data_IF_666419957180
#
_entry.id   IF_666419957180
#
_cell.length_a   1.000
_cell.length_b   1.000
_cell.length_c   1.000
_cell.angle_alpha   90.00
_cell.angle_beta   90.00
_cell.angle_gamma   90.00
#
_symmetry.space_group_name_H-M   'P 1'
#
loop_
_entity.id
_entity.type
_entity.pdbx_description
1 polymer ?
#
# COMPACT_ATOMS: atom_id res chain seq x y z
N UNK A 1 -10.64 -30.48 -24.78
CA UNK A 1 -11.85 -29.32 -24.93
C UNK A 1 -12.60 -29.31 -23.58
N UNK A 2 -11.95 -28.21 -22.57
CA UNK A 2 -13.42 -28.25 -21.65
C UNK A 2 -12.87 -26.84 -21.91
N UNK A 3 -14.14 -26.26 -22.07
CA UNK A 3 -13.99 -24.75 -22.01
C UNK A 3 -14.98 -24.63 -20.54
N UNK A 4 -13.94 -24.07 -18.90
CA UNK A 4 -14.35 -23.34 -17.78
C UNK A 4 -14.21 -22.05 -18.19
N UNK A 5 -15.78 -21.63 -18.23
CA UNK A 5 -16.11 -19.99 -18.60
C UNK A 5 -16.31 -19.45 -17.13
N UNK A 6 -14.97 -19.32 -16.59
CA UNK A 6 -15.11 -18.53 -15.24
C UNK A 6 -13.89 -17.35 -15.49
N UNK A 7 -14.51 -16.47 -16.74
CA UNK A 7 -14.01 -15.12 -16.38
C UNK A 7 -15.32 -14.31 -15.75
N UNK A 8 -14.77 -14.47 -14.19
CA UNK A 8 -15.44 -13.39 -13.47
C UNK A 8 -15.56 -11.96 -13.89
N UNK A 9 -16.83 -11.64 -14.04
CA UNK A 9 -17.18 -10.40 -14.33
C UNK A 9 -17.11 -9.62 -13.28
N UNK A 10 -16.01 -9.02 -13.27
CA UNK A 10 -15.06 -8.54 -12.19
C UNK A 10 -15.96 -6.54 -12.26
N UNK A 11 -16.93 -6.36 -12.81
CA UNK A 11 -17.09 -5.11 -12.49
C UNK A 11 -18.47 -4.90 -12.17
N UNK A 12 -19.92 -5.87 -11.72
CA UNK A 12 -20.69 -5.61 -11.44
C UNK A 12 -20.87 -6.03 -9.78
N UNK A 13 -19.71 -7.23 -9.51
CA UNK A 13 -19.94 -8.05 -8.01
C UNK A 13 -18.97 -7.27 -7.58
N UNK A 14 -17.52 -5.97 -8.01
CA UNK A 14 -16.62 -5.70 -6.89
C UNK A 14 -17.62 -4.71 -6.54
N UNK A 15 -18.24 -3.83 -7.10
CA UNK A 15 -18.89 -2.86 -5.80
C UNK A 15 -20.01 -3.56 -4.77
N UNK A 16 -20.58 -4.48 -5.11
CA UNK A 16 -21.76 -4.59 -4.71
C UNK A 16 -20.76 -5.59 -3.71
N UNK A 17 -19.63 -6.52 -3.46
CA UNK A 17 -19.03 -7.12 -2.21
C UNK A 17 -17.62 -6.42 -1.68
N UNK A 18 -17.78 -5.16 -2.46
CA UNK A 18 -16.66 -4.32 -1.71
C UNK A 18 -18.08 -3.83 -0.68
N UNK A 19 -18.82 -3.34 -0.84
CA UNK A 19 -19.72 -2.68 0.18
C UNK A 19 -20.13 -3.59 1.03
N UNK A 20 -20.52 -5.05 1.07
CA UNK A 20 -20.52 -5.93 2.26
C UNK A 20 -19.56 -6.37 2.90
N UNK A 21 -18.26 -5.96 2.37
CA UNK A 21 -17.47 -6.76 3.28
C UNK A 21 -16.36 -5.02 3.85
N UNK A 22 -16.78 -4.39 3.96
CA UNK A 22 -16.77 -3.26 4.30
C UNK A 22 -16.03 -3.32 5.72
N UNK A 23 -16.06 -4.10 6.68
CA UNK A 23 -16.01 -4.60 7.75
C UNK A 23 -14.20 -5.64 7.82
N UNK A 24 -14.25 -5.55 5.97
CA UNK A 24 -12.90 -6.29 5.92
C UNK A 24 -11.81 -5.36 5.40
N UNK A 25 -10.85 -5.26 5.81
CA UNK A 25 -9.69 -4.22 5.56
C UNK A 25 -9.15 -4.26 4.04
N UNK A 26 -8.93 -3.52 3.56
CA UNK A 26 -7.97 -3.36 2.32
C UNK A 26 -6.80 -3.64 2.26
N UNK A 27 -6.52 -4.32 1.49
CA UNK A 27 -4.90 -4.54 1.23
C UNK A 27 -4.21 -4.18 -0.11
N UNK A 28 -3.41 -3.09 -0.16
CA UNK A 28 -3.05 -2.55 -1.59
C UNK A 28 -1.52 -3.31 -1.62
N UNK A 29 -1.35 -3.52 -2.79
CA UNK A 29 0.09 -4.11 -2.98
C UNK A 29 0.92 -3.25 -3.80
N UNK A 30 1.28 -2.24 -2.81
CA UNK A 30 2.04 -0.99 -3.63
C UNK A 30 3.41 -1.26 -4.55
N UNK A 31 3.75 -2.73 -4.43
CA UNK A 31 4.80 -2.87 -5.34
C UNK A 31 4.49 -4.19 -6.22
N UNK A 32 2.85 -4.22 -6.67
CA UNK A 32 2.79 -5.55 -7.32
C UNK A 32 2.58 -6.99 -6.66
N UNK A 33 2.86 -8.13 -7.10
CA UNK A 33 2.79 -9.24 -6.48
C UNK A 33 3.23 -10.12 -7.32
N UNK A 34 3.90 -11.36 -6.43
CA UNK A 34 4.10 -13.05 -7.31
C UNK A 34 3.31 -13.33 -7.93
N UNK A 35 1.93 -13.27 -7.91
CA UNK A 35 0.77 -13.56 -8.44
C UNK A 35 -0.07 -12.60 -8.86
N UNK A 36 0.56 -11.70 -9.79
CA UNK A 36 -0.39 -10.93 -10.57
C UNK A 36 1.20 -10.81 -12.14
N UNK A 37 0.24 -11.21 -12.84
CA UNK A 37 0.40 -11.11 -14.35
C UNK A 37 0.06 -9.81 -14.74
N UNK A 38 0.68 -9.51 -16.14
CA UNK A 38 0.12 -8.44 -17.00
C UNK A 38 0.55 -8.75 -18.51
N UNK A 39 -0.49 -8.44 -19.02
CA UNK A 39 -0.48 -8.39 -20.69
C UNK A 39 1.06 -8.30 -21.28
N UNK A 40 1.58 -8.68 -22.21
CA UNK A 40 2.76 -7.89 -22.42
C UNK A 40 2.39 -7.22 -23.90
N UNK A 41 1.05 -7.59 -24.87
CA UNK A 41 0.53 -6.81 -25.77
C UNK A 41 -0.11 -5.48 -25.10
N UNK A 42 0.40 -4.36 -25.56
CA UNK A 42 -0.02 -2.63 -25.30
C UNK A 42 -1.57 -2.30 -25.87
N UNK A 43 -1.56 -3.05 -26.82
CA UNK A 43 -3.09 -3.09 -27.11
C UNK A 43 -4.12 -3.77 -26.62
N UNK A 44 -4.21 -4.66 -25.81
CA UNK A 44 -4.98 -5.95 -24.81
C UNK A 44 -5.62 -4.81 -23.75
N UNK A 45 -6.63 -4.80 -23.47
CA UNK A 45 -6.96 -4.18 -22.51
C UNK A 45 -6.70 -4.96 -20.77
N UNK A 46 -5.84 -5.70 -20.92
CA UNK A 46 -5.06 -6.15 -19.81
C UNK A 46 -4.06 -5.87 -19.55
N UNK A 47 -3.84 -5.16 -20.41
CA UNK A 47 -2.44 -4.43 -20.89
C UNK A 47 -1.92 -3.16 -18.97
N UNK A 48 -2.83 -3.02 -18.93
CA UNK A 48 -2.52 -1.78 -17.60
C UNK A 48 -3.35 -2.16 -16.37
N UNK A 49 -3.86 -3.47 -16.55
CA UNK A 49 -4.37 -4.34 -14.78
C UNK A 49 -4.07 -5.43 -14.65
N UNK A 50 -3.69 -6.08 -13.61
CA UNK A 50 -2.72 -7.22 -12.99
C UNK A 50 -4.18 -8.48 -13.56
N UNK A 51 -3.72 -9.22 -13.77
CA UNK A 51 -4.32 -10.84 -14.08
C UNK A 51 -4.03 -11.24 -12.95
N UNK A 52 -4.71 -11.85 -11.92
CA UNK A 52 -4.61 -12.71 -11.06
C UNK A 52 -4.74 -14.26 -10.86
N UNK A 53 -3.57 -14.82 -10.76
CA UNK A 53 -3.01 -16.02 -10.52
C UNK A 53 -3.26 -16.73 -9.30
N UNK A 54 -3.43 -18.33 -9.05
CA UNK A 54 -3.51 -18.81 -7.83
C UNK A 54 -1.34 -18.93 -7.83
N UNK A 55 -1.58 -19.06 -6.36
CA UNK A 55 -0.17 -19.00 -6.12
C UNK A 55 0.67 -20.65 -6.21
N UNK A 56 -0.09 -21.36 -6.59
CA UNK A 56 0.51 -22.74 -7.47
C UNK A 56 0.78 -22.38 -9.07
N UNK A 57 0.06 -21.81 -9.27
CA UNK A 57 0.07 -21.86 -11.21
C UNK A 57 1.37 -20.80 -11.22
N UNK A 58 1.83 -19.83 -10.77
CA UNK A 58 2.90 -18.75 -10.27
C UNK A 58 4.37 -19.33 -10.54
N UNK A 59 4.35 -20.93 -10.72
CA UNK A 59 6.03 -21.44 -10.20
C UNK A 59 6.28 -21.18 -11.87
N UNK A 60 5.09 -21.33 -12.84
CA UNK A 60 6.00 -21.00 -14.37
C UNK A 60 5.00 -20.37 -15.14
N UNK A 61 6.00 -19.29 -15.00
CA UNK A 61 5.22 -17.92 -15.97
C UNK A 61 5.49 -18.11 -17.60
N UNK A 62 6.39 -18.93 -18.26
CA UNK A 62 6.66 -18.88 -19.41
C UNK A 62 5.43 -19.60 -20.59
N UNK A 63 4.76 -20.44 -19.13
CA UNK A 63 3.72 -20.81 -19.80
C UNK A 63 1.96 -19.89 -19.62
N UNK A 64 2.19 -18.66 -19.08
CA UNK A 64 1.17 -18.31 -19.04
C UNK A 64 0.79 -17.02 -20.30
N UNK A 65 -0.26 -17.32 -20.32
CA UNK A 65 -0.85 -16.64 -21.89
C UNK A 65 -2.17 -15.56 -21.30
N UNK A 66 -2.35 -14.80 -22.16
CA UNK A 66 -3.06 -13.58 -21.78
C UNK A 66 -4.29 -14.09 -21.89
N UNK A 67 -5.71 -13.98 -20.97
CA UNK A 67 -6.81 -14.64 -21.12
C UNK A 67 -7.62 -14.10 -22.11
N UNK A 68 -7.45 -12.80 -22.13
CA UNK A 68 -8.38 -11.95 -23.58
C UNK A 68 -7.50 -11.85 -25.20
N UNK A 69 -6.33 -12.01 -24.92
CA UNK A 69 -5.82 -12.11 -26.44
C UNK A 69 -5.07 -13.34 -26.74
N UNK A 70 -4.51 -13.80 -25.85
CA UNK A 70 -3.52 -14.93 -25.92
C UNK A 70 -1.97 -14.91 -26.10
N UNK A 71 -1.50 -13.38 -26.15
CA UNK A 71 -0.41 -12.67 -25.78
C UNK A 71 0.59 -13.21 -24.50
N UNK A 72 1.68 -13.30 -24.59
CA UNK A 72 2.47 -13.88 -23.12
C UNK A 72 2.50 -12.78 -21.56
N UNK A 73 2.66 -13.37 -21.23
CA UNK A 73 2.22 -12.39 -19.85
C UNK A 73 3.44 -12.31 -18.92
N UNK A 74 3.95 -10.95 -18.45
CA UNK A 74 5.14 -10.56 -17.78
C UNK A 74 4.67 -10.84 -16.46
N UNK A 75 5.35 -10.82 -15.15
CA UNK A 75 5.59 -10.99 -13.83
C UNK A 75 4.91 -9.17 -13.47
N UNK A 76 4.33 -9.28 -13.10
CA UNK A 76 3.68 -7.63 -11.97
C UNK A 76 4.27 -7.26 -10.93
N UNK A 77 5.40 -6.97 -10.64
CA UNK A 77 6.55 -6.90 -9.23
C UNK A 77 7.29 -5.44 -10.05
N UNK A 78 6.71 -4.41 -9.39
CA UNK A 78 7.59 -2.80 -9.41
C UNK A 78 8.66 -2.89 -7.88
N UNK A 79 9.67 -3.27 -8.03
CA UNK A 79 10.80 -2.93 -7.23
C UNK A 79 10.92 -1.61 -6.46
N UNK A 80 11.02 -1.73 -5.40
CA UNK A 80 11.58 -0.53 -4.88
C UNK A 80 13.34 -0.02 -5.23
N UNK A 81 12.77 0.91 -6.05
CA UNK A 81 14.07 1.95 -7.01
C UNK A 81 14.08 2.88 -6.93
N UNK A 82 14.96 3.68 -7.04
CA UNK A 82 14.96 5.48 -7.36
C UNK A 82 14.57 5.93 -8.37
N UNK A 83 14.58 5.20 -9.64
CA UNK A 83 14.57 5.42 -10.99
C UNK A 83 12.73 4.91 -11.50
N UNK A 84 11.84 4.64 -10.36
CA UNK A 84 10.13 5.02 -10.74
C UNK A 84 10.00 6.22 -11.60
N UNK A 85 10.62 6.41 -12.64
CA UNK A 85 10.32 7.55 -13.18
C UNK A 85 8.40 7.03 -14.21
N UNK A 86 7.38 7.14 -13.40
CA UNK A 86 6.63 7.40 -13.31
C UNK A 86 6.19 6.00 -13.23
N UNK A 87 4.91 5.61 -12.44
CA UNK A 87 3.77 4.61 -12.54
C UNK A 87 3.40 4.56 -13.74
N UNK A 88 3.93 3.60 -14.90
CA UNK A 88 3.58 3.71 -16.06
C UNK A 88 2.47 3.13 -16.21
N UNK A 89 1.56 2.35 -14.99
CA UNK A 89 0.32 1.45 -15.44
C UNK A 89 -0.41 2.06 -14.63
N UNK A 90 -1.94 1.99 -15.21
CA UNK A 90 -2.60 3.40 -14.28
C UNK A 90 -3.37 2.29 -13.05
N UNK A 91 -3.39 1.11 -13.01
CA UNK A 91 -3.51 0.00 -12.10
C UNK A 91 -2.64 0.50 -10.53
N UNK A 92 -0.96 0.70 -10.13
CA UNK A 92 -0.42 1.07 -9.73
C UNK A 92 -1.10 2.81 -8.98
N UNK A 93 -0.92 3.60 -10.15
CA UNK A 93 -1.53 5.19 -9.57
C UNK A 93 -2.62 5.48 -9.21
N UNK A 94 -3.97 4.49 -9.60
CA UNK A 94 -5.12 3.71 -8.49
C UNK A 94 -5.11 3.15 -7.43
N UNK A 95 -3.57 2.48 -7.21
CA UNK A 95 -3.19 1.79 -5.80
C UNK A 95 -2.80 3.14 -4.68
N UNK A 96 -1.80 3.94 -5.48
CA UNK A 96 -1.19 4.77 -4.88
C UNK A 96 -2.17 6.14 -4.64
N UNK A 97 -2.82 6.21 -5.15
CA UNK A 97 -4.54 7.67 -5.08
C UNK A 97 -5.18 6.83 -3.82
N UNK A 98 -5.46 5.57 -3.62
CA UNK A 98 -6.34 5.11 -2.68
C UNK A 98 -5.10 5.18 -1.09
N UNK A 99 -3.76 4.73 -1.16
CA UNK A 99 -3.45 4.98 -0.27
C UNK A 99 -3.18 6.16 0.22
N UNK A 100 -2.88 7.28 -0.41
CA UNK A 100 -2.75 8.66 -0.24
C UNK A 100 -3.73 9.36 0.49
N UNK A 101 -4.84 8.87 -0.31
CA UNK A 101 -6.17 9.41 0.47
C UNK A 101 -6.66 8.87 1.77
N UNK A 102 -6.19 7.58 2.08
CA UNK A 102 -6.12 6.67 3.61
C UNK A 102 -5.49 7.19 4.28
N UNK A 103 -4.40 7.26 4.32
CA UNK A 103 -2.94 8.55 4.53
C UNK A 103 -3.68 9.83 5.38
N UNK A 104 -4.08 10.68 4.37
CA UNK A 104 -4.84 11.79 4.41
C UNK A 104 -5.61 11.68 5.56
N UNK A 105 -6.52 10.98 5.98
CA UNK A 105 -7.42 10.74 6.79
C UNK A 105 -7.59 9.70 8.13
N UNK A 106 -6.03 9.53 7.88
CA UNK A 106 -5.81 8.09 9.37
C UNK A 106 -5.69 8.83 10.41
N UNK A 107 -6.39 8.46 11.27
CA UNK A 107 -6.26 8.78 12.54
C UNK A 107 -4.96 7.99 13.37
N UNK A 108 -4.83 6.89 13.07
CA UNK A 108 -3.84 5.89 13.96
C UNK A 108 -3.15 5.35 12.28
N UNK A 109 -1.80 5.15 12.61
CA UNK A 109 -1.02 4.58 11.59
C UNK A 109 -0.63 3.35 12.39
N UNK A 110 -0.58 2.13 11.78
CA UNK A 110 0.40 0.97 12.16
C UNK A 110 1.26 0.60 11.16
N UNK A 111 2.45 0.83 11.69
CA UNK A 111 3.99 0.61 10.85
C UNK A 111 4.56 -0.58 11.41
N UNK A 112 4.65 -1.93 10.46
CA UNK A 112 4.68 -3.55 10.71
C UNK A 112 5.82 -3.70 10.00
N UNK A 113 7.00 -3.82 10.80
CA UNK A 113 8.55 -4.34 9.90
C UNK A 113 9.07 -3.72 8.85
N UNK A 114 8.90 -2.86 8.33
CA UNK A 114 9.49 -1.58 7.46
C UNK A 114 10.39 -0.84 7.63
N UNK A 115 11.88 -0.71 7.32
CA UNK A 115 12.70 -0.45 7.52
C UNK A 115 13.14 1.08 6.91
N UNK A 116 11.41 1.29 6.25
CA UNK A 116 12.01 3.14 5.53
C UNK A 116 13.12 3.14 4.66
N UNK A 117 13.20 2.03 3.68
CA UNK A 117 15.05 2.45 2.82
C UNK A 117 14.92 3.66 2.23
N UNK A 118 16.03 4.37 2.15
CA UNK A 118 16.03 5.60 1.42
C UNK A 118 15.97 5.22 -0.10
N UNK A 119 15.94 4.36 -1.20
CA UNK A 119 15.45 4.18 -2.63
C UNK A 119 13.89 3.86 -2.75
N UNK A 120 13.14 3.48 -1.67
CA UNK A 120 11.78 3.34 -1.37
C UNK A 120 11.03 5.44 -1.47
N UNK A 121 11.48 5.93 -2.20
CA UNK A 121 11.07 7.29 -2.31
C UNK A 121 9.67 7.34 -2.50
N UNK A 122 8.42 6.77 -2.42
CA UNK A 122 7.68 6.85 -2.59
C UNK A 122 6.55 5.94 -1.49
N UNK A 123 7.27 5.63 -0.95
CA UNK A 123 6.54 4.88 0.56
C UNK A 123 6.77 6.36 1.34
N UNK A 124 8.18 6.57 1.29
CA UNK A 124 8.85 7.81 2.10
C UNK A 124 7.83 9.12 1.79
N UNK A 125 7.50 9.51 0.19
CA UNK A 125 6.62 10.74 -0.36
C UNK A 125 5.58 10.65 0.90
N UNK A 126 4.61 9.19 0.87
CA UNK A 126 3.06 8.97 1.33
C UNK A 126 3.13 8.74 2.19
N UNK A 127 3.89 8.79 3.28
CA UNK A 127 3.75 8.96 4.70
C UNK A 127 3.88 10.27 5.09
N UNK A 128 4.26 11.45 4.36
CA UNK A 128 3.97 12.69 4.16
C UNK A 128 2.68 13.28 4.58
N UNK A 129 1.58 12.45 3.96
CA UNK A 129 0.23 12.57 3.06
C UNK A 129 -0.57 13.16 4.72
N UNK A 130 -0.34 12.04 5.49
CA UNK A 130 -0.70 12.21 6.88
C UNK A 130 -0.97 13.39 7.63
N UNK A 131 -2.25 13.61 7.59
CA UNK A 131 -2.37 14.96 8.07
C UNK A 131 -2.09 14.99 9.69
N UNK A 132 -1.22 15.81 10.04
CA UNK A 132 -1.05 16.84 10.98
C UNK A 132 -1.92 18.18 10.98
N UNK A 133 -2.71 17.90 12.36
CA UNK A 133 -3.61 19.28 12.72
C UNK A 133 -2.10 20.61 13.10
N UNK A 134 -2.98 21.55 12.89
CA UNK A 134 -2.83 22.88 13.19
C UNK A 134 -3.05 23.48 14.20
N UNK A 135 -2.73 24.19 15.02
CA UNK A 135 -3.42 24.94 15.92
C UNK A 135 -4.35 25.64 15.67
N UNK A 136 -5.14 25.92 15.90
CA UNK A 136 -6.55 26.74 15.67
C UNK A 136 -7.08 26.70 14.28
N UNK A 137 -7.44 25.82 13.68
CA UNK A 137 -7.70 25.40 12.25
C UNK A 137 -9.20 25.36 12.58
N UNK A 138 -9.73 25.09 13.70
CA UNK A 138 -11.39 25.04 13.81
C UNK A 138 -12.25 24.21 12.89
N UNK A 139 -11.68 23.64 12.06
CA UNK A 139 -11.90 22.60 11.52
C UNK A 139 -12.05 21.28 12.44
N UNK A 140 -13.41 20.72 11.90
CA UNK A 140 -13.92 19.45 12.08
C UNK A 140 -13.06 18.48 10.92
N UNK A 141 -11.71 18.08 11.02
CA UNK A 141 -10.74 17.35 10.62
C UNK A 141 -10.24 16.32 11.10
N UNK A 142 -10.12 14.93 10.36
CA UNK A 142 -9.64 13.52 10.79
C UNK A 142 -7.89 13.96 10.46
N UNK A 143 -7.26 14.00 12.01
CA UNK A 143 -5.77 14.09 11.95
C UNK A 143 -4.85 13.06 12.66
N UNK A 144 -4.38 13.01 12.21
CA UNK A 144 -3.16 11.75 13.15
C UNK A 144 -2.99 11.94 14.44
N UNK A 145 -3.10 10.95 15.36
CA UNK A 145 -3.48 11.29 16.81
C UNK A 145 -2.43 10.07 17.14
N UNK A 146 -2.08 9.14 16.76
CA UNK A 146 -1.46 8.16 17.07
C UNK A 146 -0.73 7.33 15.98
N UNK A 147 0.83 6.93 16.09
CA UNK A 147 1.62 6.31 15.67
C UNK A 147 2.16 5.19 16.25
N UNK A 148 2.11 3.43 15.97
CA UNK A 148 2.47 2.55 16.30
C UNK A 148 3.49 1.64 15.62
N UNK A 149 4.55 1.46 15.91
CA UNK A 149 5.64 0.99 15.26
C UNK A 149 5.95 -0.57 16.33
N UNK A 150 6.45 -1.14 15.09
CA UNK A 150 6.10 -3.17 15.29
C UNK A 150 7.32 -3.53 14.69
N UNK A 151 8.23 -3.18 15.45
CA UNK A 151 9.56 -3.64 14.66
C UNK A 151 11.09 -3.67 16.05
N UNK A 152 11.73 -5.19 15.17
CA UNK A 152 12.73 -5.56 16.64
C UNK A 152 13.76 -3.84 17.03
N UNK A 153 13.83 -3.22 16.19
CA UNK A 153 14.96 -2.03 16.17
C UNK A 153 14.05 -0.99 16.67
N UNK A 154 12.78 -0.85 17.35
CA UNK A 154 12.57 0.41 18.18
C UNK A 154 13.15 0.98 19.32
N UNK A 155 13.84 -0.06 19.76
CA UNK A 155 14.80 0.43 20.79
C UNK A 155 16.21 1.59 20.14
N UNK A 156 16.37 1.41 18.83
CA UNK A 156 17.35 2.14 18.01
C UNK A 156 16.89 3.60 17.80
N UNK A 157 17.44 4.29 18.42
CA UNK A 157 16.56 5.87 19.26
C UNK A 157 17.37 6.41 17.72
N UNK A 158 18.18 6.20 16.60
CA UNK A 158 18.42 6.73 15.73
C UNK A 158 17.57 6.05 14.35
N UNK A 159 17.06 4.77 14.57
CA UNK A 159 16.04 4.43 13.28
C UNK A 159 14.98 5.13 13.99
N UNK A 160 14.31 4.96 14.91
CA UNK A 160 13.03 5.60 15.38
C UNK A 160 12.96 7.37 14.99
N UNK A 161 14.52 7.85 15.36
CA UNK A 161 14.06 9.24 14.94
C UNK A 161 14.01 9.54 12.88
N UNK A 162 14.47 8.70 12.24
CA UNK A 162 14.80 8.59 11.18
C UNK A 162 12.97 8.32 10.65
N UNK A 163 12.44 7.30 10.95
CA UNK A 163 10.84 6.93 10.95
C UNK A 163 10.24 8.04 11.07
N UNK A 164 10.15 9.03 12.35
CA UNK A 164 9.32 10.23 12.91
C UNK A 164 9.73 10.98 12.12
N UNK A 165 10.73 11.18 11.28
CA UNK A 165 11.24 12.43 10.60
C UNK A 165 10.96 12.47 9.55
N UNK A 166 10.46 10.84 8.44
CA UNK A 166 9.20 10.89 7.31
C UNK A 166 8.01 11.49 7.70
N UNK A 167 7.60 10.70 8.74
CA UNK A 167 6.21 11.35 8.83
C UNK A 167 5.97 13.03 9.33
N UNK A 168 7.10 13.97 8.93
CA UNK A 168 7.74 15.28 9.41
C UNK A 168 7.43 15.40 10.87
N UNK A 169 7.62 14.82 11.84
CA UNK A 169 7.31 14.94 13.35
C UNK A 169 8.30 15.87 14.28
N UNK A 170 9.79 16.35 13.24
CA UNK A 170 10.70 16.51 13.85
C UNK A 170 10.62 18.28 14.40
N UNK A 171 9.04 18.69 13.89
CA UNK A 171 8.65 20.06 14.35
C UNK A 171 7.17 20.24 14.53
N UNK A 172 6.70 18.58 15.06
CA UNK A 172 5.47 19.01 15.41
C UNK A 172 4.82 19.65 16.56
N UNK A 173 5.62 19.69 17.80
CA UNK A 173 5.39 20.63 18.76
C UNK A 173 5.34 21.76 18.33
N UNK A 174 6.77 22.24 17.65
CA UNK A 174 6.20 23.73 17.38
C UNK A 174 5.52 24.34 16.27
N UNK A 175 5.35 23.30 15.54
CA UNK A 175 4.12 24.13 14.34
C UNK A 175 2.96 23.74 14.33
N UNK A 176 2.58 22.89 15.49
CA UNK A 176 1.42 21.68 14.89
C UNK A 176 0.03 21.95 15.72
N UNK A 177 1.25 21.73 17.09
CA UNK A 177 0.52 22.32 18.39
C UNK A 177 -0.69 20.58 19.12
N UNK A 178 -0.93 19.97 18.46
CA UNK A 178 -1.12 18.96 18.78
C UNK A 178 -0.30 18.08 18.67
N UNK A 179 0.10 16.77 19.93
CA UNK A 179 1.06 15.78 20.31
C UNK A 179 0.57 14.37 18.98
N UNK A 180 1.21 13.87 18.56
CA UNK A 180 0.97 12.69 17.81
C UNK A 180 1.92 11.70 18.35
N UNK A 181 0.73 10.62 19.72
CA UNK A 181 0.86 9.93 20.77
C UNK A 181 1.91 8.54 19.68
N UNK A 182 3.00 8.11 20.05
CA UNK A 182 4.40 7.41 19.26
C UNK A 182 4.38 6.10 20.23
N UNK A 183 3.98 5.10 19.98
CA UNK A 183 4.19 3.73 20.89
C UNK A 183 4.75 2.93 19.82
N UNK A 184 5.43 1.94 20.95
CA UNK A 184 6.56 0.97 20.27
C UNK A 184 6.40 -0.65 20.74
N UNK A 185 6.05 -1.28 19.49
CA UNK A 185 6.76 -2.85 19.95
C UNK A 185 7.40 -3.23 19.38
N UNK A 186 8.15 -4.11 20.67
CA UNK A 186 9.31 -5.26 19.54
C UNK A 186 8.86 -6.18 18.75
N UNK A 187 7.36 -7.07 19.04
CA UNK A 187 6.86 -8.00 18.36
C UNK A 187 5.51 -7.72 17.67
N UNK A 188 4.71 -7.96 16.99
CA UNK A 188 3.82 -8.19 16.65
C UNK A 188 2.87 -8.52 17.79
N UNK A 189 2.89 -9.52 18.16
CA UNK A 189 2.42 -10.37 19.69
C UNK A 189 2.32 -9.68 20.93
N UNK A 190 3.36 -8.51 21.24
CA UNK A 190 3.56 -7.48 21.87
C UNK A 190 2.04 -6.56 21.92
N UNK A 191 1.81 -5.99 20.75
CA UNK A 191 1.21 -5.46 20.09
C UNK A 191 -0.29 -6.09 20.11
N UNK A 192 -0.51 -6.86 19.71
CA UNK A 192 -1.98 -7.60 20.06
C UNK A 192 -2.10 -7.77 21.40
N UNK A 193 -1.54 -7.85 22.46
CA UNK A 193 -1.40 -8.25 23.49
C UNK A 193 -2.01 -6.69 24.66
N UNK A 194 -2.03 -5.82 23.57
CA UNK A 194 -1.84 -4.44 23.58
C UNK A 194 -3.42 -3.80 23.56
N UNK A 195 -4.24 -4.45 22.54
CA UNK A 195 -5.56 -3.15 22.08
C UNK A 195 -6.77 -4.31 23.20
#
# INVERSE_FOLDING_TARGET
>A
MLHDDNYLNLNSHAYDSARERLHEGVLLKMHGSVNFGICSDASCSKSEYPILFKPFDAEDLESWTCPSCGSPIERFILPPNVNKTYQPRRFLRLQARVAAQKLSMAEEIVIVGYSFPIYDMEAISMMRLARLDMKNSGEMGHWLNKISIIDPMVNDKKWISHVLDIFGMSNVSKNYGNEVEIVKYESIGDYINAL
#
